data_IF_623770451399
#
_entry.id   IF_623770451399
#
_cell.length_a   1.000
_cell.length_b   1.000
_cell.length_c   1.000
_cell.angle_alpha   90.00
_cell.angle_beta   90.00
_cell.angle_gamma   90.00
#
_symmetry.space_group_name_H-M   'P 1'
#
loop_
_entity.id
_entity.type
_entity.pdbx_description
1 polymer ?
#
# COMPACT_ATOMS: atom_id res chain seq x y z
N UNK A 1 -4.91 -29.53 -49.39
CA UNK A 1 -4.96 -30.51 -48.12
C UNK A 1 -5.02 -30.36 -46.68
N UNK A 2 -5.18 -30.17 -46.07
CA UNK A 2 -5.03 -30.27 -44.86
C UNK A 2 -4.00 -29.39 -43.97
N UNK A 3 -4.03 -28.64 -43.59
CA UNK A 3 -3.62 -27.91 -42.52
C UNK A 3 -3.93 -28.49 -41.00
N UNK A 4 -2.85 -28.87 -40.41
CA UNK A 4 -3.07 -29.98 -39.06
C UNK A 4 -3.26 -29.04 -37.77
N UNK A 5 -3.98 -28.99 -36.70
CA UNK A 5 -4.49 -28.40 -35.51
C UNK A 5 -2.77 -28.14 -35.14
N UNK A 6 -2.45 -27.24 -35.07
CA UNK A 6 -0.80 -26.92 -33.94
C UNK A 6 -1.53 -27.20 -32.60
N UNK A 7 -0.85 -28.33 -31.87
CA UNK A 7 -1.18 -29.03 -30.57
C UNK A 7 -0.40 -27.41 -29.84
N UNK A 8 -0.75 -26.92 -29.13
CA UNK A 8 -0.90 -25.47 -27.88
C UNK A 8 -0.38 -26.47 -26.97
N UNK A 9 1.12 -26.39 -26.34
CA UNK A 9 1.38 -27.12 -24.78
C UNK A 9 1.22 -26.27 -23.78
N UNK A 10 0.71 -25.76 -23.98
CA UNK A 10 -0.05 -24.75 -22.81
C UNK A 10 -1.42 -25.26 -21.83
N UNK A 11 -1.42 -26.17 -20.75
CA UNK A 11 -2.12 -26.69 -20.02
C UNK A 11 -3.73 -25.67 -19.73
N UNK A 12 -3.50 -24.29 -19.61
CA UNK A 12 -4.44 -23.28 -19.29
C UNK A 12 -4.97 -23.09 -20.74
N UNK A 13 -4.94 -23.61 -22.55
CA UNK A 13 -5.65 -23.10 -23.34
C UNK A 13 -7.12 -23.92 -23.76
N UNK A 14 -7.38 -24.52 -23.25
CA UNK A 14 -8.25 -25.05 -23.08
C UNK A 14 -9.66 -24.25 -22.39
N UNK A 15 -9.03 -23.36 -21.16
CA UNK A 15 -10.05 -22.66 -20.42
C UNK A 15 -10.31 -21.25 -21.24
N UNK A 16 -9.84 -21.03 -21.92
CA UNK A 16 -9.92 -19.75 -23.09
C UNK A 16 -11.29 -19.86 -24.32
N UNK A 17 -11.03 -21.06 -24.47
CA UNK A 17 -12.30 -21.48 -26.06
C UNK A 17 -13.51 -21.47 -25.48
N UNK A 18 -13.50 -21.66 -24.22
CA UNK A 18 -14.92 -21.40 -23.54
C UNK A 18 -15.54 -20.59 -23.51
N UNK A 19 -16.67 -19.93 -24.21
CA UNK A 19 -17.18 -18.68 -23.85
C UNK A 19 -18.62 -19.21 -23.21
N UNK A 20 -19.01 -18.07 -21.90
CA UNK A 20 -20.01 -17.90 -21.57
C UNK A 20 -21.28 -18.54 -22.34
N UNK A 21 -21.54 -19.45 -22.28
CA UNK A 21 -22.87 -20.18 -22.84
C UNK A 21 -24.03 -19.74 -21.55
N UNK A 22 -24.86 -19.03 -20.89
CA UNK A 22 -25.72 -18.53 -20.77
C UNK A 22 -26.12 -17.00 -20.70
N UNK A 23 -27.58 -16.92 -21.22
CA UNK A 23 -28.36 -15.23 -21.22
C UNK A 23 -28.67 -15.14 -19.98
N UNK A 24 -28.60 -13.95 -19.30
CA UNK A 24 -28.81 -13.54 -17.93
C UNK A 24 -30.87 -14.15 -17.90
N UNK A 25 -31.04 -14.59 -16.65
CA UNK A 25 -31.92 -14.98 -16.45
C UNK A 25 -33.70 -13.55 -16.87
N UNK A 26 -34.18 -13.77 -17.48
CA UNK A 26 -35.37 -12.83 -17.91
C UNK A 26 -36.83 -12.87 -16.46
N UNK A 27 -36.46 -11.44 -15.70
CA UNK A 27 -38.00 -11.33 -15.46
C UNK A 27 -37.58 -9.81 -14.81
N UNK A 28 -38.32 -8.81 -15.51
CA UNK A 28 -38.46 -7.59 -15.66
C UNK A 28 -39.30 -6.75 -14.55
N UNK A 29 -39.05 -6.08 -14.18
CA UNK A 29 -40.15 -5.08 -14.16
C UNK A 29 -40.91 -4.95 -13.14
N UNK A 30 -40.84 -4.63 -11.52
CA UNK A 30 -41.98 -3.72 -11.14
C UNK A 30 -40.89 -2.59 -10.01
N UNK A 31 -40.98 -0.97 -10.65
CA UNK A 31 -41.50 -0.10 -9.92
C UNK A 31 -42.63 0.43 -10.15
N UNK A 32 -43.64 0.63 -9.11
CA UNK A 32 -43.71 2.27 -8.81
C UNK A 32 -43.88 2.81 -7.60
N UNK A 33 -43.68 3.87 -7.17
CA UNK A 33 -43.93 4.91 -6.70
C UNK A 33 -45.21 5.16 -5.08
N UNK A 34 -44.60 6.01 -4.27
CA UNK A 34 -45.18 6.60 -3.64
C UNK A 34 -46.56 5.46 -2.45
N UNK A 35 -47.14 5.57 -1.49
CA UNK A 35 -47.22 7.00 -0.85
C UNK A 35 -48.03 6.51 0.79
N UNK A 36 -47.96 7.61 1.46
CA UNK A 36 -48.62 7.10 3.11
C UNK A 36 -48.42 6.29 4.35
N UNK A 37 -47.80 6.76 5.05
CA UNK A 37 -48.07 6.50 7.22
C UNK A 37 -49.53 7.18 7.21
N UNK A 38 -49.86 6.98 8.48
CA UNK A 38 -49.33 6.44 9.90
C UNK A 38 -50.27 5.30 10.75
N UNK A 39 -49.76 5.53 11.75
CA UNK A 39 -50.81 4.73 12.98
C UNK A 39 -51.89 3.93 13.01
N UNK A 40 -51.36 2.81 14.24
CA UNK A 40 -51.46 3.05 15.76
C UNK A 40 -51.92 1.63 16.60
N UNK A 41 -51.15 1.32 17.82
CA UNK A 41 -51.76 0.55 19.14
C UNK A 41 -51.51 -0.81 18.67
N UNK A 42 -50.50 -1.59 19.56
CA UNK A 42 -50.88 -1.71 20.76
C UNK A 42 -51.49 -3.74 20.97
N UNK A 43 -50.88 -4.36 22.28
CA UNK A 43 -50.37 -4.44 23.79
C UNK A 43 -50.52 -5.73 23.47
N UNK A 44 -49.60 -6.17 24.34
CA UNK A 44 -48.97 -6.37 25.52
C UNK A 44 -48.37 -7.72 25.93
N UNK A 45 -47.31 -7.41 27.11
CA UNK A 45 -47.32 -8.05 28.55
C UNK A 45 -45.86 -7.36 29.46
N UNK A 46 -46.54 -6.65 30.29
CA UNK A 46 -46.37 -6.59 31.63
C UNK A 46 -45.66 -6.16 32.54
N UNK A 47 -45.14 -4.87 33.04
CA UNK A 47 -44.76 -4.28 34.22
C UNK A 47 -44.70 -4.69 35.92
N UNK A 48 -44.30 -5.11 36.43
CA UNK A 48 -44.34 -4.15 37.45
C UNK A 48 -43.11 -4.00 38.83
N UNK A 49 -42.21 -3.65 39.05
CA UNK A 49 -42.27 -1.89 39.70
C UNK A 49 -41.47 -1.36 40.22
N UNK A 50 -41.48 -0.10 40.32
CA UNK A 50 -40.74 1.16 40.85
C UNK A 50 -40.34 1.17 42.46
N UNK A 51 -39.14 1.65 42.76
CA UNK A 51 -39.31 2.80 44.24
C UNK A 51 -37.80 3.75 43.66
N UNK A 52 -38.20 5.04 43.92
CA UNK A 52 -36.88 6.26 43.52
C UNK A 52 -36.39 6.21 44.85
N UNK A 53 -35.17 7.02 44.94
CA UNK A 53 -34.91 8.08 45.96
C UNK A 53 -33.70 8.02 45.87
N UNK A 54 -33.01 9.56 45.34
CA UNK A 54 -32.06 10.62 45.95
C UNK A 54 -31.08 10.46 46.77
N UNK A 55 -30.16 10.93 46.75
CA UNK A 55 -28.73 11.58 47.35
C UNK A 55 -27.16 11.33 47.28
N UNK A 56 -26.65 11.65 46.83
CA UNK A 56 -25.11 12.42 47.08
C UNK A 56 -24.55 12.06 47.20
N UNK A 57 -22.97 12.12 46.78
CA UNK A 57 -21.68 12.89 47.03
C UNK A 57 -20.66 11.65 47.62
N UNK A 58 -19.45 11.18 47.71
CA UNK A 58 -18.34 12.70 47.93
C UNK A 58 -17.16 11.43 47.93
N UNK A 59 -15.98 11.94 47.29
CA UNK A 59 -14.14 11.67 47.28
C UNK A 59 -13.90 10.88 48.71
N UNK A 60 -13.10 9.35 48.82
CA UNK A 60 -11.91 9.42 49.16
C UNK A 60 -10.69 9.34 48.46
N UNK A 61 -9.40 9.87 48.75
CA UNK A 61 -8.06 9.69 48.30
C UNK A 61 -7.23 8.33 48.97
N UNK A 62 -6.57 7.89 48.47
CA UNK A 62 -5.11 7.43 48.88
C UNK A 62 -5.06 5.99 48.39
N UNK A 63 -3.82 5.35 47.97
CA UNK A 63 -2.97 5.30 48.45
C UNK A 63 -1.80 4.34 47.85
N UNK A 64 -0.47 5.17 47.82
CA UNK A 64 0.72 4.04 46.80
C UNK A 64 0.27 2.89 46.08
N UNK A 65 0.56 3.07 44.74
CA UNK A 65 2.17 1.97 44.03
C UNK A 65 2.16 2.68 43.13
N UNK A 66 3.61 2.44 43.65
CA UNK A 66 4.98 2.56 42.41
C UNK A 66 4.39 1.63 41.47
N UNK A 67 4.02 2.71 40.21
CA UNK A 67 4.43 1.78 39.12
C UNK A 67 5.04 2.64 37.95
N UNK A 68 6.30 2.97 38.06
CA UNK A 68 7.29 3.10 37.32
C UNK A 68 7.80 1.75 36.84
N UNK A 69 7.35 0.97 36.30
CA UNK A 69 7.41 0.12 34.65
C UNK A 69 6.23 0.27 34.07
N UNK A 70 6.13 1.60 33.04
CA UNK A 70 6.01 1.30 32.14
C UNK A 70 6.50 0.90 31.35
N UNK A 71 5.53 -0.48 30.47
CA UNK A 71 6.41 -0.99 29.63
C UNK A 71 6.91 -0.08 28.42
N UNK A 72 7.56 0.02 28.10
CA UNK A 72 8.13 1.29 27.31
C UNK A 72 7.33 0.29 25.90
N UNK A 73 6.34 1.18 25.38
CA UNK A 73 5.15 0.85 24.64
C UNK A 73 6.03 0.58 23.40
N UNK A 74 6.85 -0.70 22.99
CA UNK A 74 7.58 -0.65 21.64
C UNK A 74 7.14 -0.08 20.65
N UNK A 75 7.44 1.34 20.47
CA UNK A 75 6.86 1.56 19.38
C UNK A 75 6.61 1.36 17.73
N UNK A 76 5.85 0.77 17.71
CA UNK A 76 6.28 0.00 15.97
C UNK A 76 6.79 0.65 15.13
N UNK A 77 7.79 -0.27 15.27
CA UNK A 77 9.08 0.35 14.35
C UNK A 77 8.76 0.43 13.00
N UNK A 78 8.93 1.10 12.02
CA UNK A 78 8.70 1.55 10.67
C UNK A 78 10.18 0.48 9.79
N UNK A 79 10.06 -0.73 9.12
CA UNK A 79 11.40 -1.19 8.57
C UNK A 79 11.93 -0.21 7.51
N UNK A 80 10.97 0.96 6.70
CA UNK A 80 11.34 1.86 5.82
C UNK A 80 10.61 2.69 5.64
N UNK A 81 11.07 3.88 4.89
CA UNK A 81 10.80 4.94 4.79
C UNK A 81 10.58 5.71 3.20
N UNK A 82 9.62 5.77 3.12
CA UNK A 82 9.65 6.03 1.65
C UNK A 82 9.57 7.80 1.53
N UNK A 83 9.94 8.02 0.07
CA UNK A 83 10.26 8.92 -0.30
C UNK A 83 9.98 9.70 -1.91
N UNK A 84 9.25 10.64 -2.01
CA UNK A 84 8.57 10.79 -3.38
C UNK A 84 9.78 12.41 -3.58
N UNK A 85 9.90 12.22 -4.83
CA UNK A 85 10.86 13.52 -5.80
C UNK A 85 10.28 13.85 -6.73
N UNK A 86 10.01 14.79 -7.49
CA UNK A 86 10.25 15.33 -8.77
C UNK A 86 11.07 15.94 -9.56
N UNK A 87 12.16 16.10 -10.13
CA UNK A 87 13.44 16.09 -10.51
C UNK A 87 14.21 16.41 -9.01
N UNK A 88 14.32 17.59 -8.83
CA UNK A 88 15.48 17.72 -7.16
C UNK A 88 14.49 18.20 -6.32
N UNK A 89 13.01 18.21 -5.87
CA UNK A 89 12.40 18.76 -5.51
C UNK A 89 11.83 17.64 -4.94
N UNK A 90 11.43 17.73 -3.40
CA UNK A 90 11.13 17.25 -2.27
C UNK A 90 9.92 17.21 -2.24
N UNK A 91 9.11 16.13 -2.51
CA UNK A 91 7.34 16.39 -2.78
C UNK A 91 6.04 15.46 -1.88
N UNK A 92 5.76 15.84 -0.85
CA UNK A 92 5.04 15.51 0.23
C UNK A 92 6.34 15.15 1.59
N UNK A 93 5.50 14.38 1.95
CA UNK A 93 6.13 13.81 3.84
C UNK A 93 7.18 12.68 3.30
N UNK A 94 8.24 12.10 4.31
CA UNK A 94 7.97 11.12 4.26
C UNK A 94 6.78 10.12 4.98
N UNK A 95 7.13 8.36 4.37
CA UNK A 95 5.88 8.10 4.41
C UNK A 95 6.74 6.44 5.01
N UNK A 96 6.38 6.22 6.33
CA UNK A 96 6.71 5.76 7.58
C UNK A 96 6.45 4.15 6.61
N UNK A 97 6.67 2.84 6.57
CA UNK A 97 6.20 1.57 6.32
C UNK A 97 6.54 0.50 7.31
N UNK A 98 5.17 0.41 7.58
CA UNK A 98 5.36 -0.71 9.08
C UNK A 98 5.15 -2.35 8.90
N UNK A 99 4.16 -2.31 8.05
CA UNK A 99 3.70 -3.83 7.55
C UNK A 99 4.94 -4.52 6.67
N UNK A 100 4.88 -5.24 6.27
CA UNK A 100 6.10 -6.22 5.71
C UNK A 100 5.93 -5.73 4.30
N UNK A 101 5.01 -5.66 3.49
CA UNK A 101 4.65 -4.94 2.35
C UNK A 101 4.12 -3.37 1.91
N UNK A 102 4.70 -2.29 0.97
CA UNK A 102 3.78 -1.56 0.77
C UNK A 102 3.44 -1.02 -0.51
N UNK A 103 2.20 -0.72 -1.12
CA UNK A 103 2.34 -0.22 -2.44
C UNK A 103 2.09 1.19 -2.76
N UNK A 104 3.21 1.42 -3.68
CA UNK A 104 3.12 2.78 -4.16
C UNK A 104 2.58 2.51 -5.58
N UNK A 105 1.79 4.35 -5.95
CA UNK A 105 0.85 3.69 -6.58
C UNK A 105 0.46 5.41 -7.14
N UNK A 106 -0.06 5.49 -8.25
CA UNK A 106 -0.64 6.85 -8.71
C UNK A 106 -2.32 7.45 -8.02
N UNK A 107 -3.21 6.91 -8.66
CA UNK A 107 -4.45 6.76 -8.10
C UNK A 107 -4.89 5.26 -8.47
N UNK A 108 -5.85 4.93 -7.35
CA UNK A 108 -6.29 3.51 -7.14
C UNK A 108 -7.34 3.52 -5.99
N UNK A 109 -8.77 3.56 -6.41
CA UNK A 109 -9.90 3.76 -5.80
C UNK A 109 -9.77 3.17 -4.69
N UNK A 110 -9.56 1.25 -4.81
CA UNK A 110 -8.87 0.70 -3.39
C UNK A 110 -7.92 0.32 -3.08
N UNK A 111 -6.48 1.77 -3.50
CA UNK A 111 -5.15 1.01 -3.35
C UNK A 111 -4.73 1.46 -2.19
N UNK A 112 -4.84 0.68 -0.87
CA UNK A 112 -3.37 0.58 0.39
C UNK A 112 -2.50 1.05 0.13
N UNK A 113 -1.87 2.11 0.78
CA UNK A 113 -0.11 2.73 0.98
C UNK A 113 0.13 3.32 0.29
N UNK A 114 0.95 4.01 -0.34
CA UNK A 114 1.55 5.26 -0.71
C UNK A 114 1.10 6.09 -2.04
N UNK A 115 -0.03 6.80 -2.07
CA UNK A 115 -0.98 6.82 -2.92
C UNK A 115 -0.01 8.76 -3.34
N UNK A 116 0.50 8.92 -4.37
CA UNK A 116 1.14 10.01 -4.85
C UNK A 116 0.14 10.54 -5.93
N UNK A 117 -0.66 10.15 -6.26
CA UNK A 117 -1.84 11.20 -6.59
C UNK A 117 -2.26 12.28 -5.55
N UNK A 118 -1.80 11.94 -4.51
CA UNK A 118 -2.52 12.84 -3.38
C UNK A 118 -1.54 13.66 -3.06
N UNK A 119 0.04 13.68 -3.71
CA UNK A 119 0.31 15.05 -3.47
C UNK A 119 0.60 15.52 -4.05
N UNK A 120 0.27 17.10 -3.60
CA UNK A 120 0.61 18.23 -3.82
C UNK A 120 1.33 19.03 -4.24
N UNK A 121 1.69 19.91 -5.33
CA UNK A 121 2.48 20.65 -5.92
C UNK A 121 1.91 21.76 -6.59
N UNK A 122 2.06 22.94 -6.32
CA UNK A 122 1.35 23.98 -7.12
C UNK A 122 1.53 24.45 -8.37
N UNK A 123 2.94 24.06 -8.87
CA UNK A 123 3.80 24.21 -10.56
C UNK A 123 4.37 23.18 -10.19
N UNK A 124 3.48 22.50 -11.47
CA UNK A 124 4.09 21.01 -12.12
C UNK A 124 4.08 21.46 -13.33
N UNK A 125 5.39 21.09 -13.96
CA UNK A 125 6.06 21.05 -15.62
C UNK A 125 5.03 19.50 -16.43
N UNK A 126 4.87 20.17 -17.65
CA UNK A 126 3.66 19.34 -18.21
C UNK A 126 4.62 17.88 -18.52
N UNK A 127 5.51 18.11 -18.54
CA UNK A 127 6.89 16.56 -18.65
C UNK A 127 6.24 15.40 -17.17
N UNK A 128 6.35 16.63 -16.16
CA UNK A 128 5.94 15.66 -14.59
C UNK A 128 4.47 15.08 -14.73
N UNK A 129 3.49 16.33 -15.38
CA UNK A 129 2.39 15.53 -15.39
C UNK A 129 2.24 14.37 -16.25
N UNK A 130 2.72 14.10 -16.80
CA UNK A 130 2.91 12.92 -17.91
C UNK A 130 3.65 11.65 -18.12
N UNK A 131 4.23 12.21 -16.80
CA UNK A 131 5.32 11.08 -16.18
C UNK A 131 4.61 10.30 -14.97
N UNK A 132 3.70 11.17 -14.11
CA UNK A 132 3.41 10.51 -13.25
C UNK A 132 1.72 9.90 -13.90
N UNK A 133 0.95 10.48 -14.63
CA UNK A 133 -0.03 9.42 -15.09
C UNK A 133 0.12 7.71 -15.80
N UNK A 134 1.59 7.94 -16.14
CA UNK A 134 2.15 6.52 -16.60
C UNK A 134 2.59 5.71 -15.79
N UNK A 135 2.35 6.27 -14.19
CA UNK A 135 2.80 5.50 -12.71
C UNK A 135 2.07 4.25 -12.42
N UNK A 136 0.18 4.60 -12.81
CA UNK A 136 -0.59 4.01 -12.45
C UNK A 136 -0.57 2.92 -11.27
N UNK A 137 -0.77 1.59 -11.91
CA UNK A 137 -0.46 0.65 -10.22
C UNK A 137 0.93 0.66 -9.69
N UNK A 138 1.87 1.35 -10.35
CA UNK A 138 3.27 1.87 -9.57
C UNK A 138 3.72 0.14 -9.34
N UNK A 139 4.24 0.53 -8.07
CA UNK A 139 5.09 -0.58 -7.82
C UNK A 139 4.30 -1.37 -5.93
N UNK A 140 5.20 -2.40 -5.80
CA UNK A 140 4.90 -3.19 -4.42
C UNK A 140 5.80 -3.49 -4.05
N UNK A 141 6.64 -2.93 -2.58
CA UNK A 141 7.50 -2.94 -2.11
C UNK A 141 7.46 -3.98 -1.19
N UNK A 142 8.38 -5.47 -0.92
CA UNK A 142 8.01 -5.98 -0.07
C UNK A 142 9.63 -6.27 1.04
N UNK A 143 9.40 -6.48 1.87
CA UNK A 143 10.54 -7.00 3.08
C UNK A 143 10.33 -8.48 3.31
N UNK A 144 11.43 -9.23 2.53
CA UNK A 144 11.20 -10.86 2.72
C UNK A 144 12.67 -11.09 3.73
N UNK A 145 13.09 -12.44 3.71
CA UNK A 145 13.75 -12.56 4.65
C UNK A 145 15.64 -12.41 4.24
N UNK A 146 15.42 -12.03 3.06
CA UNK A 146 16.68 -12.28 1.93
C UNK A 146 16.99 -10.62 1.66
N UNK A 147 16.33 -9.99 1.93
CA UNK A 147 16.37 -8.42 1.04
C UNK A 147 15.06 -7.73 1.41
N UNK A 148 14.87 -6.31 0.55
CA UNK A 148 13.62 -6.40 0.35
C UNK A 148 13.71 -6.29 -1.36
N UNK A 149 12.13 -6.41 -2.09
CA UNK A 149 12.23 -6.62 -3.39
C UNK A 149 11.07 -5.25 -3.86
N UNK A 150 11.53 -5.41 -4.87
CA UNK A 150 10.34 -4.21 -5.46
C UNK A 150 9.58 -5.18 -6.75
N UNK A 151 8.33 -5.31 -6.64
CA UNK A 151 7.47 -5.95 -8.01
C UNK A 151 6.96 -4.74 -8.70
N UNK A 152 7.23 -4.64 -9.92
CA UNK A 152 6.85 -3.40 -11.02
C UNK A 152 5.19 -4.05 -11.28
N UNK A 153 4.09 -3.67 -11.13
CA UNK A 153 3.00 -3.45 -11.30
C UNK A 153 2.33 -3.00 -12.47
N UNK A 154 3.01 -1.62 -12.47
CA UNK A 154 2.46 -0.80 -13.98
C UNK A 154 3.02 -1.37 -15.04
N UNK A 155 2.74 -0.28 -16.23
CA UNK A 155 2.46 -0.55 -17.66
C UNK A 155 3.97 -0.42 -18.17
N UNK A 156 4.95 0.69 -17.56
CA UNK A 156 5.92 1.05 -18.16
C UNK A 156 7.13 0.26 -17.31
N UNK A 157 8.40 0.61 -17.60
CA UNK A 157 9.55 0.10 -16.86
C UNK A 157 10.05 1.29 -16.06
N UNK A 158 10.32 0.47 -14.74
CA UNK A 158 10.80 1.32 -13.82
C UNK A 158 12.48 1.43 -13.32
N UNK A 159 13.46 1.84 -13.09
CA UNK A 159 14.91 1.72 -13.00
C UNK A 159 15.06 2.17 -11.73
N UNK A 160 15.70 0.84 -10.96
CA UNK A 160 16.39 1.21 -9.49
C UNK A 160 18.03 1.28 -9.56
N UNK A 161 18.04 2.00 -8.57
CA UNK A 161 20.10 2.14 -8.60
C UNK A 161 19.72 1.69 -6.89
N UNK A 162 20.65 0.71 -6.00
CA UNK A 162 21.10 0.50 -5.15
C UNK A 162 22.23 -0.25 -4.94
N UNK A 163 23.22 0.39 -3.88
CA UNK A 163 23.94 -0.03 -4.08
C UNK A 163 24.68 -1.43 -3.23
N UNK A 164 23.64 -2.01 -2.34
CA UNK A 164 23.90 -3.52 -2.13
C UNK A 164 23.68 -4.39 -3.55
N UNK A 165 23.14 -4.26 -4.72
CA UNK A 165 23.33 -5.11 -5.86
C UNK A 165 24.70 -4.91 -6.47
N UNK A 166 25.16 -3.76 -6.19
CA UNK A 166 26.67 -3.71 -6.81
C UNK A 166 27.84 -4.33 -6.26
N UNK A 167 28.59 -4.65 -7.65
CA UNK A 167 30.05 -5.30 -7.35
C UNK A 167 30.94 -5.13 -6.26
N UNK A 168 31.56 -5.68 -4.99
CA UNK A 168 32.16 -4.98 -3.90
C UNK A 168 33.62 -4.66 -4.96
N UNK A 169 33.69 -3.19 -4.88
CA UNK A 169 34.58 -2.57 -5.21
C UNK A 169 34.14 -1.72 -6.51
N UNK A 170 32.99 -1.92 -6.88
CA UNK A 170 32.15 -1.36 -8.18
C UNK A 170 31.96 0.20 -7.76
N UNK A 171 32.76 1.37 -8.58
CA UNK A 171 32.78 2.53 -8.27
C UNK A 171 31.80 3.14 -9.05
N UNK A 172 30.91 2.19 -9.90
CA UNK A 172 30.22 2.49 -11.32
C UNK A 172 28.91 2.70 -10.70
N UNK A 173 27.80 3.44 -10.40
CA UNK A 173 26.39 3.51 -10.24
C UNK A 173 25.74 2.72 -11.38
N UNK A 174 24.97 1.49 -10.85
CA UNK A 174 24.33 0.60 -11.84
C UNK A 174 23.00 0.79 -11.84
N UNK A 175 22.35 1.43 -12.89
CA UNK A 175 20.88 1.60 -12.64
C UNK A 175 20.17 0.25 -13.53
N UNK A 176 19.00 -0.59 -12.85
CA UNK A 176 18.85 -1.97 -13.48
C UNK A 176 17.43 -1.68 -13.66
N UNK A 177 17.33 -1.87 -15.24
CA UNK A 177 15.50 -1.50 -15.48
C UNK A 177 14.85 -2.95 -15.04
N UNK A 178 13.59 -2.37 -14.87
CA UNK A 178 12.30 -3.34 -14.28
C UNK A 178 11.56 -3.35 -15.43
N UNK A 179 11.13 -4.64 -16.47
CA UNK A 179 10.41 -4.37 -16.95
C UNK A 179 8.56 -4.34 -16.36
N UNK A 180 7.51 -4.20 -17.22
CA UNK A 180 6.29 -4.29 -16.33
C UNK A 180 6.08 -6.39 -15.92
N UNK A 181 5.66 -6.65 -14.71
CA UNK A 181 5.28 -7.62 -14.47
C UNK A 181 6.03 -8.45 -13.66
N UNK A 182 7.86 -7.61 -13.60
CA UNK A 182 8.64 -8.18 -13.28
C UNK A 182 9.08 -7.71 -11.79
N UNK A 183 10.17 -8.73 -10.89
CA UNK A 183 10.48 -8.07 -9.45
C UNK A 183 11.91 -8.61 -9.70
N UNK A 184 12.62 -7.29 -9.03
CA UNK A 184 14.06 -7.17 -8.75
C UNK A 184 14.32 -7.20 -6.98
N UNK A 185 14.81 -7.99 -6.45
CA UNK A 185 15.49 -7.03 -5.18
C UNK A 185 16.94 -6.23 -5.44
N UNK A 186 15.87 -4.80 -4.67
CA UNK A 186 16.31 -3.60 -4.67
C UNK A 186 17.01 -3.57 -2.75
N UNK A 187 17.00 -4.67 -2.58
CA UNK A 187 18.06 -3.73 -0.73
C UNK A 187 18.34 -5.66 -0.55
N UNK A 188 20.05 -6.21 -0.44
CA UNK A 188 20.06 -7.68 0.00
C UNK A 188 20.98 -7.17 1.64
N UNK A 189 20.27 -7.97 2.56
CA UNK A 189 20.24 -7.68 3.98
C UNK A 189 22.26 -8.24 4.43
N UNK A 190 22.37 -9.20 3.51
CA UNK A 190 24.14 -9.70 3.86
C UNK A 190 24.80 -9.14 3.17
N UNK A 191 24.26 -8.45 2.04
CA UNK A 191 25.65 -7.40 1.59
C UNK A 191 25.69 -6.39 2.04
N UNK A 192 24.74 -5.71 2.83
CA UNK A 192 24.85 -3.95 3.32
C UNK A 192 25.65 -4.34 4.49
N UNK A 193 25.54 -5.55 5.54
CA UNK A 193 26.78 -5.86 6.68
C UNK A 193 28.16 -5.53 5.88
N UNK A 194 28.33 -6.21 4.67
CA UNK A 194 29.51 -5.90 4.32
C UNK A 194 30.33 -4.58 3.57
N UNK A 195 29.23 -3.32 3.62
CA UNK A 195 29.64 -2.60 2.75
C UNK A 195 29.60 -1.23 3.81
N UNK A 196 29.29 -1.70 5.67
CA UNK A 196 29.93 -0.64 6.27
C UNK A 196 31.63 0.09 6.55
N UNK A 197 32.57 -0.58 6.07
CA UNK A 197 33.80 -0.23 5.74
C UNK A 197 33.47 1.58 5.65
N UNK A 198 34.16 2.55 6.42
CA UNK A 198 33.69 3.76 5.82
C UNK A 198 34.07 3.98 4.29
N UNK A 199 34.07 4.17 3.51
CA UNK A 199 34.32 5.49 2.73
C UNK A 199 34.08 6.59 2.71
N UNK A 200 35.53 7.30 2.27
CA UNK A 200 35.35 8.84 2.49
C UNK A 200 34.80 9.42 1.42
N UNK A 201 33.74 10.35 1.40
CA UNK A 201 33.60 11.39 0.51
C UNK A 201 32.45 10.72 -0.98
N UNK A 202 31.34 10.03 -0.62
CA UNK A 202 30.47 9.67 -1.56
C UNK A 202 29.06 10.46 -1.29
N UNK A 203 29.29 11.99 -1.84
CA UNK A 203 27.84 12.90 -1.78
C UNK A 203 27.14 12.27 -3.37
N UNK A 204 26.58 11.20 -3.29
CA UNK A 204 25.97 10.77 -4.43
C UNK A 204 24.40 10.42 -4.12
N UNK A 205 23.75 11.41 -4.24
CA UNK A 205 22.43 11.38 -4.03
C UNK A 205 21.29 12.53 -3.38
N UNK A 206 20.15 12.68 -3.38
CA UNK A 206 19.28 13.56 -2.83
C UNK A 206 19.13 13.74 -1.34
N UNK A 207 20.37 14.23 -0.64
CA UNK A 207 20.55 14.60 0.86
C UNK A 207 19.02 15.02 1.32
N UNK A 208 18.40 14.36 2.51
CA UNK A 208 17.06 14.71 3.60
C UNK A 208 17.89 15.60 4.91
N UNK A 209 19.00 16.90 5.07
CA UNK A 209 19.10 17.03 5.97
C UNK A 209 18.46 17.47 7.40
N UNK A 210 16.94 16.81 7.51
CA UNK A 210 16.25 16.56 8.05
C UNK A 210 15.93 15.39 9.04
#
# INVERSE_FOLDING_TARGET
>A
AADGPTVCCNPYHFSRLCGPESPPPPYSRLSPRDDYKPLDLSDSTLSYTETEATNSLITAPGEFSDASMSPDATKPSHWCSVAYWEHRTRVGRLYAVYDQAVSIFYDLPQGSGFCLGQLNLEQRSESVRRTRSKIGFGILLSKEPDGVWAYNRGQHPIFVNSPTLDAPGGRALVVRKVPPGYSIKVFDFERSGLQHAPEPDAADGPYDPN
#
